data_IF_762468893620
#
_entry.id   IF_762468893620
#
_cell.length_a   1.000
_cell.length_b   1.000
_cell.length_c   1.000
_cell.angle_alpha   90.00
_cell.angle_beta   90.00
_cell.angle_gamma   90.00
#
_symmetry.space_group_name_H-M   'P 1'
#
loop_
_entity.id
_entity.type
_entity.pdbx_description
1 polymer ?
#
# COMPACT_ATOMS: atom_id res chain seq x y z
N UNK A 1 -3.22 -20.69 -11.58
CA UNK A 1 -3.54 -19.17 -10.46
C UNK A 1 -2.97 -18.32 -10.71
N UNK A 2 -3.53 -17.44 -10.65
CA UNK A 2 -2.11 -16.15 -9.98
C UNK A 2 -2.02 -15.93 -8.49
N UNK A 3 -1.06 -15.81 -8.33
CA UNK A 3 -0.47 -15.63 -6.88
C UNK A 3 -0.17 -13.67 -7.06
N UNK A 4 -0.80 -12.32 -6.31
CA UNK A 4 0.01 -11.43 -5.65
C UNK A 4 -0.28 -11.25 -4.18
N UNK A 5 1.07 -11.58 -4.14
CA UNK A 5 1.87 -11.07 -2.97
C UNK A 5 2.27 -9.67 -2.03
N UNK A 6 1.51 -9.73 -1.03
CA UNK A 6 1.69 -7.80 -0.58
C UNK A 6 2.74 -8.36 0.41
N UNK A 7 3.71 -7.27 0.78
CA UNK A 7 5.38 -7.34 1.15
C UNK A 7 5.23 -6.21 2.29
N UNK A 8 4.58 -5.89 2.75
CA UNK A 8 4.64 -5.01 3.91
C UNK A 8 4.49 -5.09 5.39
N UNK A 9 4.54 -3.72 6.26
CA UNK A 9 4.03 -4.03 7.56
C UNK A 9 2.80 -3.90 7.81
N UNK A 10 2.31 -4.38 9.02
CA UNK A 10 1.23 -4.09 9.45
C UNK A 10 1.19 -3.91 11.12
N UNK A 11 0.02 -3.08 11.16
CA UNK A 11 0.23 -1.97 12.41
C UNK A 11 -1.40 -2.12 13.33
N UNK A 12 -1.28 -1.89 14.40
CA UNK A 12 -2.35 -1.59 15.37
C UNK A 12 -2.42 -0.34 15.37
N UNK A 13 -3.53 0.56 14.73
CA UNK A 13 -3.80 2.25 15.33
C UNK A 13 -4.61 2.27 16.14
N UNK A 14 -4.04 2.79 17.46
CA UNK A 14 -4.54 3.34 18.14
C UNK A 14 -5.38 5.15 17.90
N UNK A 15 -6.62 5.25 17.83
CA UNK A 15 -6.55 6.62 17.72
C UNK A 15 -7.60 7.27 18.70
N UNK A 16 -6.97 8.43 18.96
CA UNK A 16 -7.59 9.09 20.15
C UNK A 16 -8.16 10.32 19.33
N UNK A 17 -9.60 11.01 19.54
CA UNK A 17 -9.83 11.86 19.08
C UNK A 17 -10.00 12.79 20.38
N UNK A 18 -9.81 13.80 19.84
CA UNK A 18 -9.39 15.01 21.18
C UNK A 18 -9.97 15.96 21.10
N UNK A 19 -10.31 17.25 21.70
CA UNK A 19 -10.87 18.27 21.33
C UNK A 19 -9.67 19.42 20.87
N UNK A 20 -8.89 19.76 21.19
CA UNK A 20 -7.63 20.23 20.65
C UNK A 20 -6.32 19.45 20.54
N UNK A 21 -5.14 19.60 19.78
CA UNK A 21 -4.25 18.93 20.07
C UNK A 21 -3.46 19.46 21.72
N UNK A 22 -3.30 18.17 22.22
CA UNK A 22 -2.62 18.08 23.75
C UNK A 22 -1.01 19.31 23.73
N UNK A 23 -1.24 20.00 24.83
CA UNK A 23 -0.13 20.71 25.34
C UNK A 23 0.92 20.10 26.39
N UNK A 24 1.93 20.08 26.13
CA UNK A 24 2.84 19.47 26.70
C UNK A 24 2.64 19.42 28.46
N UNK A 25 2.94 18.80 28.60
CA UNK A 25 2.60 18.42 30.53
C UNK A 25 1.03 19.08 30.77
N UNK A 26 0.17 18.72 30.23
CA UNK A 26 -1.21 18.76 30.07
C UNK A 26 -1.91 17.65 30.12
N UNK A 27 -3.29 17.82 30.74
CA UNK A 27 -3.83 16.36 30.78
C UNK A 27 -5.29 16.90 30.24
N UNK A 28 -5.36 15.88 29.06
CA UNK A 28 -6.53 15.97 28.25
C UNK A 28 -7.39 14.46 27.96
N UNK A 29 -8.35 14.97 28.05
CA UNK A 29 -9.87 13.74 27.78
C UNK A 29 -9.99 13.43 26.74
N UNK A 30 -9.61 12.53 25.80
CA UNK A 30 -9.98 11.77 24.67
C UNK A 30 -12.32 11.96 24.65
N UNK A 31 -12.44 12.67 23.34
CA UNK A 31 -14.20 11.96 23.51
C UNK A 31 -14.40 11.14 22.79
N UNK A 32 -13.56 10.14 21.52
CA UNK A 32 -13.48 9.01 21.44
C UNK A 32 -11.88 7.96 21.15
N UNK A 33 -12.16 7.06 21.36
CA UNK A 33 -10.66 5.88 21.17
C UNK A 33 -11.42 4.83 19.96
N UNK A 34 -10.52 4.44 19.31
CA UNK A 34 -10.81 3.79 17.94
C UNK A 34 -9.24 2.95 18.20
N UNK A 35 -9.74 1.59 17.78
CA UNK A 35 -8.31 0.69 17.72
C UNK A 35 -8.90 -0.16 16.25
N UNK A 36 -7.57 -0.01 14.82
CA UNK A 36 -8.24 -0.57 13.63
C UNK A 36 -6.86 -1.33 12.61
N UNK A 37 -6.60 -2.29 12.25
CA UNK A 37 -5.79 -2.24 11.38
C UNK A 37 -5.16 -1.50 10.74
N UNK A 38 -3.88 -1.16 10.28
CA UNK A 38 -3.35 -0.21 9.53
C UNK A 38 -1.87 -0.89 8.61
N UNK A 39 -0.82 -0.01 8.11
CA UNK A 39 -0.01 -0.40 7.13
C UNK A 39 -0.60 -0.62 5.23
N UNK A 40 0.47 -0.04 4.77
CA UNK A 40 -0.02 0.10 3.32
C UNK A 40 -0.53 -1.54 2.65
N UNK A 41 0.33 -2.23 2.60
CA UNK A 41 -0.34 -3.39 1.98
C UNK A 41 -1.37 -4.22 2.84
N UNK A 42 -1.27 -4.09 4.17
CA UNK A 42 -2.61 -4.60 5.00
C UNK A 42 -3.86 -3.75 4.29
N UNK A 43 -4.04 -2.63 4.15
CA UNK A 43 -5.18 -1.56 3.87
C UNK A 43 -5.27 -2.09 2.25
N UNK A 44 -4.45 -1.98 1.52
CA UNK A 44 -4.37 -2.59 0.10
C UNK A 44 -5.30 -3.55 -0.28
N UNK A 45 -4.87 -4.89 0.69
CA UNK A 45 -5.25 -5.82 0.72
C UNK A 45 -6.52 -6.24 0.87
N UNK A 46 -7.32 -5.56 2.24
CA UNK A 46 -8.30 -5.09 2.24
C UNK A 46 -9.57 -4.92 1.08
N UNK A 47 -8.99 -3.65 0.35
CA UNK A 47 -9.73 -3.03 -0.47
C UNK A 47 -9.77 -4.14 -1.97
N UNK A 48 -8.31 -4.85 -2.44
CA UNK A 48 -8.10 -5.86 -3.30
C UNK A 48 -9.22 -6.94 -3.34
N UNK A 49 -9.48 -7.39 -1.45
CA UNK A 49 -10.44 -8.71 -1.36
C UNK A 49 -12.06 -7.95 -1.59
N UNK A 50 -11.99 -6.55 -1.57
CA UNK A 50 -13.66 -6.22 -2.00
C UNK A 50 -14.23 -6.39 -3.15
N UNK A 51 -12.85 -5.93 -4.00
CA UNK A 51 -12.77 -5.89 -5.34
C UNK A 51 -12.86 -7.24 -5.97
N UNK A 52 -11.92 -8.13 -5.64
CA UNK A 52 -12.23 -9.32 -6.35
C UNK A 52 -13.88 -9.89 -5.53
N UNK A 53 -14.24 -9.51 -4.60
CA UNK A 53 -16.00 -10.43 -3.90
C UNK A 53 -16.81 -9.40 -4.55
N UNK A 54 -16.58 -8.29 -5.18
CA UNK A 54 -18.02 -7.81 -6.24
C UNK A 54 -17.58 -7.71 -7.42
N UNK A 55 -16.67 -8.41 -8.50
CA UNK A 55 -16.54 -8.88 -9.68
C UNK A 55 -17.16 -9.99 -10.13
N UNK A 56 -18.08 -10.25 -10.76
CA UNK A 56 -18.77 -11.81 -11.60
C UNK A 56 -17.55 -12.21 -12.07
N UNK A 57 -17.24 -12.25 -12.63
CA UNK A 57 -16.00 -12.38 -13.86
C UNK A 57 -14.33 -12.21 -12.80
N UNK A 58 -14.75 -12.34 -11.57
CA UNK A 58 -12.94 -12.18 -10.96
C UNK A 58 -12.02 -13.25 -11.49
N UNK A 59 -11.41 -12.86 -11.87
CA UNK A 59 -10.06 -13.83 -11.73
C UNK A 59 -9.50 -14.59 -10.48
N UNK A 60 -9.20 -15.86 -11.18
CA UNK A 60 -8.38 -16.56 -10.27
C UNK A 60 -7.46 -16.06 -9.46
N UNK A 61 -7.52 -15.02 -8.66
CA UNK A 61 -6.38 -14.64 -8.31
C UNK A 61 -6.29 -14.84 -6.57
N UNK A 62 -5.35 -15.30 -5.89
CA UNK A 62 -4.99 -15.64 -4.37
C UNK A 62 -4.24 -14.18 -4.03
N UNK A 63 -4.82 -13.77 -3.19
CA UNK A 63 -4.11 -12.57 -2.14
C UNK A 63 -3.15 -13.44 -1.09
N UNK A 64 -1.88 -12.66 -1.18
CA UNK A 64 -0.85 -13.03 0.13
C UNK A 64 -0.42 -11.85 0.79
N UNK A 65 -0.62 -12.16 2.16
CA UNK A 65 0.08 -11.28 3.28
C UNK A 65 1.56 -11.97 3.47
N UNK A 66 2.38 -11.04 3.66
CA UNK A 66 3.93 -11.33 4.10
C UNK A 66 4.31 -10.56 4.93
N UNK A 67 3.68 -10.50 6.04
CA UNK A 67 4.21 -9.28 7.25
C UNK A 67 5.07 -10.36 8.08
N UNK A 68 5.84 -9.04 8.66
CA UNK A 68 6.10 -9.33 10.77
C UNK A 68 4.99 -9.24 11.43
N UNK A 69 4.20 -10.15 12.08
CA UNK A 69 3.02 -10.03 13.34
C UNK A 69 4.10 -10.61 14.54
N UNK A 70 2.86 -10.37 15.74
CA UNK A 70 3.59 -10.48 17.09
C UNK A 70 3.43 -12.67 17.19
N UNK A 71 3.28 -13.16 18.01
CA UNK A 71 3.57 -14.39 18.43
C UNK A 71 1.86 -14.45 17.54
N UNK A 72 2.02 -15.96 17.03
CA UNK A 72 0.91 -16.74 16.77
C UNK A 72 -0.17 -16.63 17.54
N UNK A 73 0.03 -16.56 18.85
CA UNK A 73 -1.27 -17.15 20.04
C UNK A 73 -1.06 -15.46 20.67
N UNK A 74 -0.95 -14.38 20.24
CA UNK A 74 -0.55 -13.20 20.67
C UNK A 74 -2.28 -12.80 20.41
N UNK A 75 -2.64 -11.64 21.47
CA UNK A 75 -4.29 -10.99 21.07
C UNK A 75 -4.11 -9.96 19.86
N UNK A 76 -3.05 -9.25 19.69
CA UNK A 76 -2.82 -8.72 18.95
C UNK A 76 -3.21 -9.18 17.73
N UNK A 77 -2.13 -10.66 17.15
CA UNK A 77 -2.12 -11.10 15.77
C UNK A 77 -3.83 -11.79 15.58
N UNK A 78 -4.38 -12.25 16.76
CA UNK A 78 -6.10 -12.63 16.40
C UNK A 78 -6.67 -10.90 15.90
N UNK A 79 -6.60 -9.78 16.95
CA UNK A 79 -7.10 -8.98 16.21
C UNK A 79 -6.83 -8.40 14.96
N UNK A 80 -5.68 -8.40 14.37
CA UNK A 80 -5.40 -8.22 13.26
C UNK A 80 -6.04 -9.31 12.60
N UNK A 81 -5.58 -10.65 12.33
CA UNK A 81 -5.95 -11.29 11.38
C UNK A 81 -7.85 -11.48 11.18
N UNK A 82 -8.21 -11.57 12.39
CA UNK A 82 -9.73 -10.99 12.30
C UNK A 82 -10.72 -9.56 11.62
N UNK A 83 -8.94 -8.86 11.35
CA UNK A 83 -9.89 -7.47 11.08
C UNK A 83 -10.40 -7.57 9.48
N UNK A 84 -9.50 -8.90 8.74
CA UNK A 84 -10.16 -9.04 7.13
C UNK A 84 -11.43 -9.46 7.20
N UNK A 85 -11.91 -10.32 8.38
CA UNK A 85 -13.18 -11.18 7.94
C UNK A 85 -12.57 -12.62 7.80
N UNK A 86 -13.84 -13.07 7.44
CA UNK A 86 -13.66 -14.59 6.52
C UNK A 86 -13.33 -14.46 4.78
N UNK A 87 -12.52 -13.92 4.48
CA UNK A 87 -12.41 -13.80 3.29
C UNK A 87 -11.85 -14.79 2.58
N UNK A 88 -11.88 -15.93 1.93
CA UNK A 88 -11.33 -16.77 1.40
C UNK A 88 -10.52 -16.66 0.29
N UNK A 89 -10.30 -15.26 0.08
CA UNK A 89 -9.13 -15.23 -1.12
C UNK A 89 -8.16 -14.56 -0.68
N UNK A 90 -8.05 -14.14 1.05
CA UNK A 90 -6.69 -14.30 1.40
C UNK A 90 -6.12 -15.13 1.93
N UNK A 91 -4.33 -15.33 1.98
CA UNK A 91 -4.12 -16.28 2.81
C UNK A 91 -2.90 -15.33 3.26
N UNK A 92 -2.72 -16.14 4.54
CA UNK A 92 -1.82 -15.55 6.25
C UNK A 92 -0.82 -16.51 6.40
N UNK A 93 -0.32 -17.86 4.94
CA UNK A 93 0.08 -18.72 5.90
C UNK A 93 1.70 -18.32 5.50
N UNK A 94 2.00 -17.51 4.56
CA UNK A 94 3.50 -16.82 4.43
C UNK A 94 3.80 -15.32 5.59
N UNK A 95 2.94 -15.42 6.62
CA UNK A 95 3.08 -14.19 7.30
C UNK A 95 4.15 -14.57 8.62
N UNK A 96 5.35 -14.12 8.99
CA UNK A 96 6.09 -14.23 9.93
C UNK A 96 5.89 -13.70 11.11
N UNK A 97 5.43 -15.14 12.02
CA UNK A 97 5.29 -14.97 13.44
C UNK A 97 6.36 -14.87 14.47
N UNK A 98 6.74 -13.67 15.12
CA UNK A 98 7.64 -13.41 16.03
C UNK A 98 7.66 -13.76 17.48
N UNK A 99 8.14 -15.04 17.73
CA UNK A 99 7.66 -15.60 19.01
C UNK A 99 8.37 -14.98 20.44
N UNK A 100 7.81 -15.03 21.22
CA UNK A 100 7.79 -14.30 22.27
C UNK A 100 7.60 -12.23 22.05
N UNK A 101 7.12 -11.86 21.27
CA UNK A 101 6.85 -10.91 20.82
C UNK A 101 5.06 -10.59 21.10
N UNK A 102 4.94 -10.33 22.06
CA UNK A 102 3.26 -10.25 22.27
C UNK A 102 2.78 -8.77 21.55
N UNK A 103 3.34 -7.51 21.13
CA UNK A 103 3.10 -6.36 20.98
C UNK A 103 2.97 -6.35 19.58
N UNK A 104 2.14 -6.01 18.39
CA UNK A 104 2.22 -5.70 17.29
C UNK A 104 2.85 -4.14 16.85
N UNK A 105 3.19 -4.06 15.96
CA UNK A 105 3.83 -2.57 15.39
C UNK A 105 2.55 -1.68 15.50
N UNK A 106 2.51 -0.73 16.11
CA UNK A 106 1.95 0.11 16.71
C UNK A 106 1.88 1.89 16.11
N UNK A 107 0.42 2.51 15.62
CA UNK A 107 0.66 4.00 15.88
C UNK A 107 -0.25 4.29 16.65
N UNK A 108 0.06 5.59 17.60
CA UNK A 108 -0.58 6.04 18.44
C UNK A 108 -0.88 7.11 17.46
N UNK A 109 -2.36 7.61 17.87
CA UNK A 109 -2.74 8.71 16.27
C UNK A 109 -3.73 9.92 17.56
N UNK A 110 -3.06 10.94 17.83
CA UNK A 110 -3.95 12.29 18.49
C UNK A 110 -5.04 12.96 17.09
N UNK A 111 -5.81 12.69 16.99
CA UNK A 111 -6.35 13.40 16.29
C UNK A 111 -7.69 14.81 17.09
N UNK A 112 -7.17 16.36 16.19
CA UNK A 112 -7.65 16.95 16.99
C UNK A 112 -9.32 17.23 16.15
N UNK A 113 -10.03 17.43 17.36
CA UNK A 113 -11.51 17.74 16.32
C UNK A 113 -11.82 19.57 15.73
N UNK A 114 -11.03 20.43 16.57
CA UNK A 114 -10.96 21.17 16.28
C UNK A 114 -10.10 22.04 15.00
N UNK A 115 -9.23 21.18 14.59
CA UNK A 115 -8.41 21.64 13.56
C UNK A 115 -8.44 20.49 12.29
N UNK A 116 -8.88 18.82 12.59
CA UNK A 116 -9.15 17.68 12.31
C UNK A 116 -7.56 17.29 11.30
N UNK A 117 -6.62 18.19 12.21
CA UNK A 117 -5.51 17.83 11.76
C UNK A 117 -5.17 16.52 13.02
N UNK A 118 -4.09 15.36 12.70
CA UNK A 118 -3.46 14.55 13.11
C UNK A 118 -1.65 14.52 13.71
N UNK A 119 -1.80 13.81 14.36
CA UNK A 119 -0.05 13.55 14.86
C UNK A 119 -0.20 12.31 15.14
N UNK A 120 1.19 11.55 14.87
CA UNK A 120 1.22 10.40 14.79
C UNK A 120 2.93 9.86 15.53
N UNK A 121 2.54 8.95 16.16
CA UNK A 121 3.50 8.36 16.98
C UNK A 121 3.59 6.72 16.70
N UNK A 122 5.07 6.02 16.48
CA UNK A 122 4.72 5.34 15.95
C UNK A 122 5.89 4.12 17.27
N UNK A 123 5.55 3.11 16.92
CA UNK A 123 6.33 2.30 18.02
C UNK A 123 6.46 0.89 17.19
N UNK A 124 7.99 0.21 17.03
CA UNK A 124 7.71 -1.18 16.45
C UNK A 124 8.73 -1.84 16.96
N UNK A 125 8.74 -2.76 17.41
CA UNK A 125 9.98 -3.86 18.22
C UNK A 125 9.70 -4.78 17.70
N UNK A 126 9.19 -5.49 16.60
CA UNK A 126 9.04 -6.33 16.17
C UNK A 126 10.69 -6.70 15.19
N UNK A 127 11.06 -7.95 15.33
CA UNK A 127 12.00 -8.21 14.37
C UNK A 127 11.64 -7.63 12.83
N UNK A 128 12.33 -7.01 12.32
CA UNK A 128 12.17 -7.04 10.59
C UNK A 128 12.25 -8.38 9.69
N UNK A 129 12.05 -8.45 8.36
CA UNK A 129 12.35 -9.66 7.81
C UNK A 129 13.54 -9.44 7.48
N UNK A 130 13.76 -10.84 7.61
CA UNK A 130 15.27 -10.92 6.75
C UNK A 130 15.01 -11.35 5.33
N UNK A 131 16.26 -11.52 4.81
CA UNK A 131 16.56 -12.25 3.10
C UNK A 131 16.72 -13.59 3.02
N UNK A 132 17.08 -14.21 4.22
CA UNK A 132 17.06 -15.52 4.40
C UNK A 132 15.47 -16.05 4.63
N UNK A 133 14.92 -15.32 5.66
CA UNK A 133 13.21 -15.98 5.71
C UNK A 133 12.54 -15.65 4.16
N UNK A 134 12.74 -14.42 3.54
CA UNK A 134 12.09 -13.84 2.90
C UNK A 134 12.12 -15.21 1.35
N UNK A 135 13.35 -15.93 1.49
CA UNK A 135 13.92 -16.62 0.30
C UNK A 135 13.06 -17.85 1.06
N UNK A 136 13.13 -18.28 2.03
CA UNK A 136 12.11 -19.75 2.06
C UNK A 136 10.61 -19.33 1.70
N UNK A 137 10.45 -18.21 1.82
CA UNK A 137 8.79 -18.05 1.55
C UNK A 137 8.68 -17.72 -0.13
N UNK A 138 9.38 -17.24 -0.93
CA UNK A 138 9.83 -17.57 -1.91
C UNK A 138 10.26 -18.59 -2.87
N UNK A 139 10.80 -19.27 -2.26
CA UNK A 139 10.90 -20.59 -2.53
C UNK A 139 9.49 -21.92 -2.90
N UNK A 140 8.70 -21.34 -1.83
CA UNK A 140 7.25 -21.91 -2.20
C UNK A 140 6.93 -21.62 -3.83
N UNK A 141 6.46 -20.65 -4.07
CA UNK A 141 6.29 -20.20 -5.49
C UNK A 141 7.14 -20.28 -6.76
N UNK A 142 8.58 -21.01 -6.42
CA UNK A 142 9.49 -21.37 -7.58
C UNK A 142 8.77 -22.21 -8.54
N UNK A 143 8.88 -22.17 -9.74
CA UNK A 143 8.24 -22.86 -10.83
C UNK A 143 6.45 -22.01 -11.03
N UNK A 144 6.26 -20.94 -10.68
CA UNK A 144 5.24 -20.29 -10.91
C UNK A 144 5.38 -19.22 -11.28
N UNK A 145 6.44 -18.53 -11.61
CA UNK A 145 6.88 -17.31 -11.52
C UNK A 145 6.13 -16.00 -12.56
N UNK A 146 5.99 -16.53 -13.72
CA UNK A 146 5.03 -16.26 -14.52
C UNK A 146 3.67 -15.70 -14.00
N UNK A 147 3.04 -16.29 -13.08
CA UNK A 147 1.72 -16.19 -12.39
C UNK A 147 1.89 -15.35 -11.03
N UNK A 148 2.99 -14.78 -10.83
CA UNK A 148 3.70 -14.32 -9.34
C UNK A 148 3.52 -12.82 -9.72
N UNK A 149 2.88 -12.14 -9.07
CA UNK A 149 3.20 -10.72 -8.16
C UNK A 149 3.79 -10.55 -6.98
N UNK A 150 4.79 -9.87 -6.59
CA UNK A 150 5.31 -8.95 -5.46
C UNK A 150 5.00 -7.94 -5.81
N UNK A 151 4.22 -7.38 -5.12
CA UNK A 151 4.35 -5.85 -4.17
C UNK A 151 4.97 -5.78 -2.90
N UNK A 152 5.79 -4.74 -3.19
CA UNK A 152 6.56 -4.09 -1.86
C UNK A 152 6.47 -2.99 -1.41
N UNK A 153 6.45 -2.56 -0.16
CA UNK A 153 6.12 -1.47 0.63
C UNK A 153 7.66 -1.01 1.12
N UNK A 154 8.23 0.32 0.20
CA UNK A 154 9.31 0.34 0.30
C UNK A 154 9.80 0.86 1.77
N UNK A 155 9.61 0.32 2.91
CA UNK A 155 9.73 0.23 3.85
C UNK A 155 11.05 -0.15 4.58
N UNK A 156 11.64 -1.15 4.18
CA UNK A 156 13.59 -1.53 4.67
C UNK A 156 13.91 -1.93 3.00
N UNK A 157 14.53 -0.54 2.68
CA UNK A 157 15.13 -0.79 1.19
C UNK A 157 16.34 -1.81 0.79
N UNK A 158 16.99 -1.55 1.65
CA UNK A 158 17.99 -2.28 1.66
C UNK A 158 17.89 -3.90 1.35
N UNK A 159 17.25 -4.41 2.38
CA UNK A 159 16.90 -5.74 2.75
C UNK A 159 15.79 -6.13 1.58
N UNK A 160 14.52 -5.13 1.27
CA UNK A 160 13.88 -5.53 0.43
C UNK A 160 14.24 -5.47 -1.11
N UNK A 161 15.33 -4.61 -1.17
CA UNK A 161 16.16 -4.60 -2.79
C UNK A 161 16.53 -5.82 -3.24
N UNK A 162 17.64 -6.47 -1.93
CA UNK A 162 18.25 -8.26 -2.05
C UNK A 162 17.44 -9.15 -1.87
N UNK A 163 15.92 -8.87 -1.46
CA UNK A 163 14.89 -9.76 -1.99
C UNK A 163 14.50 -9.97 -3.61
N UNK A 164 14.40 -8.33 -4.18
CA UNK A 164 13.95 -8.47 -5.49
C UNK A 164 15.22 -9.33 -6.66
N UNK A 165 16.52 -9.30 -5.90
CA UNK A 165 17.63 -9.39 -6.56
C UNK A 165 17.84 -10.84 -6.31
N UNK A 166 16.81 -11.67 -4.98
CA UNK A 166 16.63 -13.16 -4.83
C UNK A 166 15.46 -13.54 -5.56
N UNK A 167 14.65 -12.58 -6.27
CA UNK A 167 13.22 -13.18 -6.93
C UNK A 167 13.90 -13.10 -8.46
N UNK A 168 14.58 -12.56 -8.73
CA UNK A 168 15.28 -12.09 -10.22
C UNK A 168 16.28 -13.29 -10.76
N UNK A 169 17.17 -14.23 -9.52
CA UNK A 169 17.88 -14.95 -10.30
C UNK A 169 16.78 -16.53 -10.09
N UNK A 170 15.81 -16.29 -9.37
CA UNK A 170 14.77 -17.85 -8.90
C UNK A 170 13.78 -17.67 -9.64
N UNK A 171 12.96 -16.52 -9.87
CA UNK A 171 11.63 -16.56 -10.72
C UNK A 171 11.65 -15.33 -11.65
N UNK A 172 12.26 -15.28 -12.63
CA UNK A 172 12.70 -14.23 -13.32
C UNK A 172 11.75 -13.68 -14.62
N UNK A 173 10.68 -14.40 -14.23
CA UNK A 173 9.17 -14.18 -14.81
C UNK A 173 8.05 -13.43 -13.91
N UNK A 174 8.43 -12.86 -12.61
CA UNK A 174 7.62 -12.64 -11.75
C UNK A 174 7.51 -11.42 -12.09
N UNK A 175 6.71 -10.50 -11.77
CA UNK A 175 6.63 -9.30 -11.95
C UNK A 175 6.54 -8.96 -10.13
N UNK A 176 7.41 -7.31 -10.12
CA UNK A 176 7.63 -6.91 -9.21
C UNK A 176 7.29 -5.59 -9.17
N UNK A 177 6.36 -5.13 -8.08
CA UNK A 177 5.52 -3.48 -7.80
C UNK A 177 6.44 -3.06 -6.84
N UNK A 178 6.83 -1.79 -6.41
CA UNK A 178 7.40 -0.95 -5.16
C UNK A 178 6.69 0.19 -4.89
N UNK A 179 6.40 0.40 -4.15
CA UNK A 179 5.94 2.08 -3.26
C UNK A 179 6.73 2.83 -2.79
N UNK A 180 7.13 3.65 -3.22
CA UNK A 180 8.64 4.89 -3.04
C UNK A 180 7.19 5.92 -2.47
N UNK A 181 7.08 5.89 -1.64
CA UNK A 181 6.35 6.74 -0.51
C UNK A 181 6.77 7.44 0.61
N UNK A 182 7.76 7.34 1.26
CA UNK A 182 8.30 7.87 2.53
C UNK A 182 9.68 8.86 2.62
N UNK A 183 9.44 10.45 2.66
CA UNK A 183 10.59 11.16 2.36
C UNK A 183 11.27 10.96 3.00
N UNK A 184 12.80 11.18 2.74
CA UNK A 184 14.01 11.09 3.22
C UNK A 184 14.37 9.54 3.70
N UNK A 185 13.13 8.33 3.36
CA UNK A 185 14.41 6.99 3.48
C UNK A 185 15.10 6.55 2.29
N UNK A 186 16.70 6.49 2.87
CA UNK A 186 17.62 5.87 1.44
C UNK A 186 17.12 4.68 1.03
N UNK A 187 17.90 4.83 -0.36
CA UNK A 187 17.69 3.29 -0.98
C UNK A 187 16.44 3.44 -1.93
N UNK A 188 15.76 3.92 -1.33
CA UNK A 188 14.16 4.26 -2.29
C UNK A 188 14.47 4.35 -4.06
N UNK A 189 15.21 5.01 -4.17
CA UNK A 189 15.74 5.14 -5.73
C UNK A 189 16.37 3.58 -5.98
N UNK A 190 17.36 2.89 -5.72
CA UNK A 190 17.48 2.01 -5.85
C UNK A 190 16.81 1.17 -6.22
N UNK A 191 16.05 1.16 -5.28
CA UNK A 191 14.75 0.04 -4.97
C UNK A 191 13.60 -0.09 -6.34
N UNK A 192 13.76 1.55 -6.45
CA UNK A 192 12.62 1.55 -7.67
C UNK A 192 13.15 1.18 -8.86
N UNK A 193 14.26 1.29 -9.33
CA UNK A 193 15.51 1.48 -10.16
C UNK A 193 15.20 -0.61 -10.60
N UNK A 194 14.78 -1.21 -9.66
CA UNK A 194 14.67 -2.75 -9.89
C UNK A 194 13.35 -3.30 -10.26
N UNK A 195 12.53 -2.36 -10.14
CA UNK A 195 10.92 -2.85 -9.78
C UNK A 195 10.30 -2.77 -11.44
N UNK A 196 9.47 -3.22 -12.08
CA UNK A 196 8.41 -2.67 -13.18
C UNK A 196 7.69 -2.75 -12.95
N UNK A 197 6.55 -2.29 -12.46
CA UNK A 197 5.87 -1.23 -11.63
C UNK A 197 6.52 -0.35 -10.35
N UNK A 198 6.53 1.16 -10.17
CA UNK A 198 6.48 2.11 -9.54
C UNK A 198 5.69 2.98 -9.06
N UNK A 199 5.29 3.15 -7.68
CA UNK A 199 3.98 3.73 -7.32
C UNK A 199 4.66 5.29 -6.56
N UNK A 200 4.55 6.54 -7.39
CA UNK A 200 5.22 7.19 -6.16
C UNK A 200 4.11 8.04 -5.38
N UNK A 201 4.55 8.49 -3.92
CA UNK A 201 3.76 9.32 -3.47
C UNK A 201 4.22 10.79 -3.58
N UNK A 202 3.21 11.89 -3.67
CA UNK A 202 3.35 13.22 -3.43
C UNK A 202 4.60 13.41 -2.77
N UNK A 203 4.12 13.50 -1.29
CA UNK A 203 4.97 13.40 -0.43
C UNK A 203 6.37 12.85 -0.67
N UNK A 204 7.14 12.26 -1.24
CA UNK A 204 8.45 12.03 -1.78
C UNK A 204 8.68 13.01 -2.63
N UNK A 205 8.09 12.46 -3.97
CA UNK A 205 8.18 13.61 -5.08
C UNK A 205 8.63 15.20 -4.76
N UNK A 206 7.64 15.63 -3.62
CA UNK A 206 7.79 16.98 -3.24
C UNK A 206 9.07 17.12 -2.68
N UNK A 207 9.50 16.24 -1.53
CA UNK A 207 10.69 16.30 -0.73
C UNK A 207 11.97 16.22 -1.89
N UNK A 208 11.76 15.72 -3.09
CA UNK A 208 12.97 16.05 -4.19
C UNK A 208 12.94 16.77 -5.10
N UNK A 209 11.86 17.63 -4.49
CA UNK A 209 11.61 19.13 -5.36
C UNK A 209 10.99 19.10 -6.63
N UNK A 210 10.14 17.72 -7.03
CA UNK A 210 9.24 17.83 -8.10
C UNK A 210 7.71 18.60 -8.17
N UNK A 211 7.14 19.30 -8.77
CA UNK A 211 6.43 19.99 -8.84
C UNK A 211 5.04 19.38 -9.10
N UNK A 212 5.35 18.47 -9.79
CA UNK A 212 4.19 17.78 -10.24
C UNK A 212 4.38 16.23 -10.36
N UNK A 213 3.47 15.76 -10.68
CA UNK A 213 3.42 14.16 -11.07
C UNK A 213 4.57 13.48 -12.37
N UNK A 214 4.01 14.51 -13.64
CA UNK A 214 4.63 14.28 -14.60
C UNK A 214 6.36 14.40 -14.94
N UNK A 215 6.76 15.58 -13.95
CA UNK A 215 8.15 16.05 -13.69
C UNK A 215 8.91 14.69 -12.83
N UNK A 216 8.20 14.06 -11.90
CA UNK A 216 8.70 13.74 -11.21
C UNK A 216 8.90 11.93 -11.98
N UNK A 217 8.08 11.72 -12.78
CA UNK A 217 8.06 10.01 -13.58
C UNK A 217 8.74 10.28 -14.91
N UNK A 218 8.93 11.61 -15.39
CA UNK A 218 10.01 11.40 -16.50
C UNK A 218 11.68 11.55 -15.81
N UNK A 219 11.58 12.47 -14.41
CA UNK A 219 13.08 12.07 -14.26
C UNK A 219 13.32 10.94 -13.81
N UNK A 220 12.39 10.27 -12.77
CA UNK A 220 12.74 8.83 -12.60
C UNK A 220 12.74 7.94 -13.87
N UNK A 221 12.09 7.74 -14.87
CA UNK A 221 12.30 7.21 -16.24
C UNK A 221 13.89 6.68 -16.89
N UNK A 222 14.65 7.83 -16.24
CA UNK A 222 15.87 7.61 -16.85
C UNK A 222 16.72 6.54 -16.16
N UNK A 223 16.76 6.26 -15.06
CA UNK A 223 17.59 4.91 -14.72
C UNK A 223 16.13 3.74 -13.81
N UNK A 224 15.22 3.87 -14.73
CA UNK A 224 14.30 2.64 -14.04
C UNK A 224 14.44 1.57 -15.14
N UNK A 225 13.94 0.59 -14.76
CA UNK A 225 13.56 -0.72 -15.80
C UNK A 225 11.80 -0.76 -16.24
N UNK A 226 11.06 -0.24 -14.91
CA UNK A 226 9.57 -0.30 -14.76
C UNK A 226 9.17 -0.01 -16.38
N UNK A 227 8.23 -1.03 -16.58
CA UNK A 227 7.26 -0.57 -18.26
C UNK A 227 6.03 0.58 -17.28
N UNK A 228 6.07 0.80 -16.06
CA UNK A 228 4.65 1.37 -15.20
C UNK A 228 5.16 1.89 -14.48
N UNK A 229 5.10 3.60 -14.17
CA UNK A 229 5.35 4.38 -13.36
C UNK A 229 4.30 5.60 -12.98
N UNK A 230 3.63 5.28 -12.20
CA UNK A 230 2.85 6.13 -11.37
C UNK A 230 3.01 7.14 -10.30
N UNK A 231 2.49 8.14 -10.18
CA UNK A 231 2.72 9.28 -9.01
C UNK A 231 1.32 9.79 -8.89
N UNK A 232 0.79 9.74 -7.03
CA UNK A 232 -0.67 10.02 -6.91
C UNK A 232 -0.14 11.85 -6.42
N UNK A 233 -1.23 12.50 -6.35
CA UNK A 233 -0.88 14.07 -6.20
C UNK A 233 -1.96 14.82 -5.71
N UNK A 234 -2.29 14.09 -4.30
CA UNK A 234 -3.88 14.46 -3.65
C UNK A 234 -4.67 14.89 -4.82
N UNK A 235 -5.54 15.84 -3.98
CA UNK A 235 -6.65 16.51 -5.00
C UNK A 235 -6.67 16.37 -6.11
N UNK A 236 -5.43 16.41 -7.16
CA UNK A 236 -4.78 16.99 -8.00
C UNK A 236 -4.87 15.63 -8.92
N UNK A 237 -5.36 14.52 -8.33
CA UNK A 237 -5.44 12.70 -8.95
C UNK A 237 -4.46 12.36 -8.79
N UNK A 238 -4.13 11.85 -10.09
CA UNK A 238 -3.27 10.94 -10.12
C UNK A 238 -2.27 10.74 -11.31
N UNK A 239 -1.08 10.40 -12.02
CA UNK A 239 -0.42 10.90 -13.40
C UNK A 239 0.35 9.20 -13.58
N UNK A 240 0.61 9.01 -15.01
CA UNK A 240 1.03 7.48 -15.07
C UNK A 240 1.93 7.76 -16.16
N UNK A 241 3.32 7.06 -16.17
CA UNK A 241 4.05 7.27 -17.48
C UNK A 241 4.29 5.56 -18.10
N UNK A 242 3.92 5.65 -19.28
CA UNK A 242 4.09 3.93 -19.91
C UNK A 242 5.75 3.94 -20.58
N UNK A 243 6.42 3.15 -20.20
CA UNK A 243 7.73 3.23 -21.14
C UNK A 243 7.61 2.04 -21.74
N UNK A 244 8.91 1.44 -22.96
CA UNK A 244 9.18 3.08 -23.51
C UNK A 244 8.74 3.85 -24.31
N UNK A 245 7.23 3.47 -24.27
CA UNK A 245 6.29 4.66 -25.33
C UNK A 245 6.52 6.21 -24.91
N UNK A 246 7.06 6.20 -23.41
CA UNK A 246 6.70 7.96 -22.96
C UNK A 246 5.27 8.51 -23.20
N UNK A 247 4.43 7.62 -23.16
CA UNK A 247 3.52 8.02 -22.77
C UNK A 247 2.74 7.96 -21.50
N UNK A 248 2.27 9.72 -21.31
CA UNK A 248 1.54 10.29 -19.78
C UNK A 248 0.16 10.31 -20.28
N UNK A 249 -0.45 10.00 -19.19
CA UNK A 249 -1.58 10.14 -18.83
C UNK A 249 -1.64 10.85 -17.04
N UNK A 250 -2.50 11.69 -17.47
CA UNK A 250 -2.99 12.26 -16.14
C UNK A 250 -4.83 12.02 -15.76
N UNK A 251 -5.23 11.73 -14.47
CA UNK A 251 -6.58 12.12 -14.15
C UNK A 251 -6.88 12.56 -13.04
N UNK A 252 -7.49 14.06 -12.84
CA UNK A 252 -7.77 14.48 -11.54
C UNK A 252 -8.91 13.98 -10.67
N UNK A 253 -8.62 13.98 -8.90
CA UNK A 253 -9.58 13.14 -8.39
C UNK A 253 -11.20 13.74 -8.21
N UNK A 254 -11.02 14.90 -8.86
CA UNK A 254 -12.66 15.51 -9.00
C UNK A 254 -12.51 15.93 -10.55
N UNK A 255 -14.24 16.28 -10.91
CA UNK A 255 -14.19 16.89 -12.40
C UNK A 255 -14.18 18.64 -12.23
N UNK A 256 -13.80 19.39 -12.65
CA UNK A 256 -13.88 20.94 -12.65
C UNK A 256 -14.78 20.92 -12.09
N UNK A 257 -14.53 22.32 -10.49
CA UNK A 257 -16.32 22.48 -10.21
C UNK A 257 -16.84 21.97 -9.06
N UNK A 258 -16.44 20.61 -8.42
CA UNK A 258 -16.52 19.60 -7.68
C UNK A 258 -15.90 19.76 -6.47
N UNK A 259 -16.77 19.74 -5.36
CA UNK A 259 -15.71 19.80 -3.78
C UNK A 259 -15.99 18.36 -3.90
N UNK A 260 -14.73 17.35 -3.18
CA UNK A 260 -14.43 16.69 -2.66
C UNK A 260 -14.91 17.17 -0.99
N UNK A 261 -15.73 16.46 -0.46
CA UNK A 261 -16.41 15.92 1.19
C UNK A 261 -15.25 15.22 1.56
N UNK A 262 -13.92 15.53 2.61
CA UNK A 262 -12.29 14.62 2.90
C UNK A 262 -13.72 14.49 4.08
N UNK A 263 -13.26 12.84 4.47
CA UNK A 263 -14.03 12.41 5.94
C UNK A 263 -12.81 11.79 6.33
N UNK A 264 -11.88 10.51 5.81
CA UNK A 264 -11.17 10.25 6.05
C UNK A 264 -9.95 9.88 5.02
N UNK A 265 -8.84 11.00 4.65
CA UNK A 265 -7.68 10.63 4.18
C UNK A 265 -6.78 9.46 4.39
N UNK A 266 -6.85 8.58 5.31
CA UNK A 266 -5.71 7.77 6.08
C UNK A 266 -6.22 6.38 4.47
N UNK A 267 -4.68 5.65 4.31
CA UNK A 267 -5.56 4.76 2.92
C UNK A 267 -5.86 4.72 1.69
N UNK A 268 -6.16 6.29 1.75
CA UNK A 268 -6.40 6.93 0.21
C UNK A 268 -5.01 6.70 -0.97
N UNK A 269 -3.97 6.44 -0.29
CA UNK A 269 -3.30 6.07 -1.23
C UNK A 269 -2.93 4.49 -1.54
N UNK A 270 -3.24 3.87 -0.37
CA UNK A 270 -3.58 2.41 -0.20
C UNK A 270 -4.51 1.57 -0.89
N UNK A 271 -5.64 2.49 -1.23
CA UNK A 271 -7.00 2.19 -2.07
C UNK A 271 -5.90 2.46 -3.80
N UNK A 272 -5.64 3.22 -3.98
CA UNK A 272 -5.32 4.01 -5.79
C UNK A 272 -4.70 2.54 -5.42
N UNK A 273 -3.28 1.87 -4.87
CA UNK A 273 -2.40 0.94 -5.49
C UNK A 273 -3.48 -0.27 -5.43
N UNK A 274 -4.45 -0.83 -4.44
CA UNK A 274 -5.18 -1.66 -4.82
C UNK A 274 -6.05 -1.63 -5.77
N UNK A 275 -5.89 -0.44 -6.22
CA UNK A 275 -7.16 -0.26 -7.57
C UNK A 275 -6.35 -0.65 -8.88
N UNK A 276 -4.97 -0.10 -9.13
CA UNK A 276 -3.72 -0.34 -10.13
C UNK A 276 -3.46 -1.57 -9.71
N UNK A 277 -3.56 -2.39 -9.01
CA UNK A 277 -2.96 -4.09 -9.09
C UNK A 277 -4.35 -4.46 -9.28
N UNK A 278 -5.38 -3.84 -9.03
CA UNK A 278 -6.99 -5.23 -9.57
C UNK A 278 -6.90 -5.12 -10.80
N UNK A 279 -7.02 -3.85 -11.80
CA UNK A 279 -6.84 -3.53 -13.08
C UNK A 279 -5.45 -4.20 -13.89
N UNK A 280 -4.75 -4.39 -13.48
CA UNK A 280 -3.63 -5.12 -13.57
C UNK A 280 -3.53 -6.41 -13.95
N UNK A 281 -4.50 -6.91 -13.04
CA UNK A 281 -4.37 -8.17 -12.95
C UNK A 281 -5.53 -9.02 -13.58
N UNK A 282 -7.04 -8.34 -13.55
CA UNK A 282 -8.15 -8.03 -13.99
C UNK A 282 -7.98 -8.76 -15.37
N UNK A 283 -7.14 -8.44 -16.03
CA UNK A 283 -6.62 -9.03 -17.66
C UNK A 283 -7.35 -8.25 -18.82
N UNK A 284 -8.04 -7.74 -18.52
CA UNK A 284 -9.07 -6.51 -19.36
C UNK A 284 -7.89 -5.80 -20.45
N UNK A 285 -7.18 -6.85 -21.53
CA UNK A 285 -6.22 -6.47 -21.95
C UNK A 285 -7.01 -5.43 -23.41
N UNK A 286 -7.96 -4.98 -23.30
CA UNK A 286 -8.33 -3.66 -23.94
C UNK A 286 -8.99 -2.52 -22.79
N UNK A 287 -8.53 -2.30 -21.93
CA UNK A 287 -8.70 -1.17 -20.93
C UNK A 287 -7.44 -0.27 -20.96
N UNK A 288 -7.30 0.57 -21.59
CA UNK A 288 -6.01 1.38 -21.65
C UNK A 288 -5.74 2.35 -20.24
N UNK A 289 -4.29 2.52 -20.44
CA UNK A 289 -4.08 3.09 -19.06
C UNK A 289 -4.66 4.33 -18.68
N UNK A 290 -5.16 4.85 -19.08
CA UNK A 290 -6.38 5.97 -19.08
C UNK A 290 -7.76 5.34 -17.94
N UNK A 291 -8.07 4.23 -18.74
CA UNK A 291 -9.20 3.84 -18.12
C UNK A 291 -8.95 2.88 -16.30
N UNK A 292 -7.81 2.39 -16.77
CA UNK A 292 -6.76 2.22 -15.18
C UNK A 292 -6.83 3.54 -14.08
N UNK A 293 -6.16 4.33 -14.85
CA UNK A 293 -5.83 5.30 -13.71
C UNK A 293 -6.92 5.90 -13.41
N UNK A 294 -8.46 6.18 -13.95
CA UNK A 294 -9.62 6.58 -14.07
C UNK A 294 -10.02 6.12 -12.54
N UNK A 295 -10.03 4.46 -13.03
CA UNK A 295 -10.60 3.40 -12.25
C UNK A 295 -10.27 3.87 -10.60
N UNK A 296 -8.57 4.24 -10.72
CA UNK A 296 -8.05 3.86 -9.59
C UNK A 296 -8.28 5.22 -8.68
N UNK A 297 -7.80 6.04 -9.42
CA UNK A 297 -8.35 7.69 -9.25
C UNK A 297 -10.08 7.75 -8.54
N UNK A 298 -10.40 7.25 -9.35
CA UNK A 298 -12.17 7.16 -8.50
C UNK A 298 -12.40 6.00 -7.55
N UNK A 299 -11.56 5.12 -7.25
CA UNK A 299 -12.08 4.34 -6.30
C UNK A 299 -11.08 5.43 -4.75
N UNK A 300 -10.00 5.81 -5.13
CA UNK A 300 -9.40 6.53 -3.89
C UNK A 300 -10.06 7.89 -3.48
N UNK A 301 -10.82 8.55 -4.45
CA UNK A 301 -12.12 9.59 -4.27
C UNK A 301 -13.03 9.33 -3.76
N UNK A 302 -13.60 7.91 -3.73
CA UNK A 302 -14.73 7.79 -2.91
C UNK A 302 -14.61 7.23 -1.77
N UNK A 303 -13.07 6.65 -1.16
CA UNK A 303 -12.45 6.49 -0.34
C UNK A 303 -12.07 7.60 0.80
N UNK A 304 -11.82 8.47 0.04
CA UNK A 304 -11.79 9.60 1.22
C UNK A 304 -13.07 10.40 1.43
N UNK A 305 -14.09 10.03 1.04
CA UNK A 305 -15.29 10.44 1.24
C UNK A 305 -15.74 9.32 2.87
N UNK A 306 -14.88 8.53 2.85
CA UNK A 306 -15.91 7.45 3.94
C UNK A 306 -14.93 7.53 4.93
N UNK A 307 -15.23 6.85 6.16
CA UNK A 307 -14.29 6.41 7.40
C UNK A 307 -13.80 4.99 7.05
N UNK A 308 -12.71 4.53 6.97
CA UNK A 308 -12.56 3.01 6.93
C UNK A 308 -12.71 2.75 5.39
N UNK A 309 -12.48 1.52 5.14
CA UNK A 309 -12.46 0.45 4.29
C UNK A 309 -13.48 0.08 4.02
N UNK A 310 -14.39 -0.26 4.91
CA UNK A 310 -15.75 -1.16 5.01
C UNK A 310 -16.82 -0.38 3.86
N UNK A 311 -17.66 -1.13 2.80
CA UNK A 311 -18.64 -1.15 2.20
C UNK A 311 -17.51 -0.09 1.13
N UNK A 312 -16.69 0.11 0.54
CA UNK A 312 -16.48 0.58 -0.40
C UNK A 312 -16.65 0.43 -1.62
N UNK A 313 -16.64 -0.69 -1.66
CA UNK A 313 -18.03 -0.95 -3.21
C UNK A 313 -19.65 -1.48 -3.30
N UNK A 314 -19.99 -1.20 -1.78
CA UNK A 314 -21.18 -1.96 -1.71
C UNK A 314 -22.26 -0.62 -2.18
#
# INVERSE_FOLDING_TARGET
MKHLILVGACYLDTILTVPHFPEEDSKLRASAMQVRRGGNCPNSLEVLAQLLASDPQRPQLTLHLVSCLPDARAAATRTILSSFGDNPAIDFTHCLYRQGHDEPASSYIIRSSETGSRTIVNFNNLPEMTVDEFGEIADHFVGQGDNCWWHFEGRIPETTLRCIHYLRRTMPGCTVSVEVEKPGREGLVELAAEADVVLYSRSWAESRGFTSPEACLRAQSLSSRASLMLCTWGAQGAGCLSLPSGEYNHKPASSKGESIRVVDAVGAGDTFVAGILYRLHAGDRDSSREDMLEFAVGLATKKVQQEGFAGLLA
#
